data_IF_882994003312
#
_entry.id   IF_882994003312
#
_cell.length_a   1.000
_cell.length_b   1.000
_cell.length_c   1.000
_cell.angle_alpha   90.00
_cell.angle_beta   90.00
_cell.angle_gamma   90.00
#
_symmetry.space_group_name_H-M   'P 1'
#
loop_
_entity.id
_entity.type
_entity.pdbx_description
1 polymer ?
2 non-polymer ?
3 water ?
#
# COMPACT_ATOMS: atom_id res chain seq x y z
N UNK A 43 -30.30 3.38 7.72
CA UNK A 43 -29.65 4.46 8.45
C UNK A 43 -30.23 5.81 8.02
N UNK A 44 -30.18 6.78 8.92
CA UNK A 44 -30.74 8.10 8.63
C UNK A 44 -29.97 8.78 7.51
N UNK A 45 -30.68 9.63 6.77
CA UNK A 45 -30.06 10.30 5.62
C UNK A 45 -28.93 11.23 6.06
N UNK A 46 -29.13 11.95 7.18
CA UNK A 46 -28.10 12.89 7.64
C UNK A 46 -26.82 12.16 7.99
N UNK A 47 -26.92 11.04 8.70
CA UNK A 47 -25.73 10.27 9.06
C UNK A 47 -25.03 9.75 7.82
N UNK A 48 -25.80 9.27 6.85
CA UNK A 48 -25.21 8.80 5.60
C UNK A 48 -24.48 9.92 4.87
N UNK A 49 -25.08 11.11 4.86
CA UNK A 49 -24.44 12.26 4.20
C UNK A 49 -23.13 12.60 4.90
N UNK A 50 -23.14 12.61 6.24
CA UNK A 50 -21.93 12.92 6.99
C UNK A 50 -20.84 11.89 6.72
N UNK A 51 -21.22 10.60 6.71
CA UNK A 51 -20.25 9.55 6.42
C UNK A 51 -19.68 9.71 5.02
N UNK A 52 -20.54 10.04 4.05
CA UNK A 52 -20.08 10.24 2.69
C UNK A 52 -19.11 11.40 2.62
N UNK A 53 -19.39 12.48 3.33
CA UNK A 53 -18.49 13.63 3.35
C UNK A 53 -17.13 13.24 3.92
N UNK A 54 -17.12 12.51 5.03
CA UNK A 54 -15.86 12.11 5.64
C UNK A 54 -15.06 11.18 4.72
N UNK A 55 -15.73 10.22 4.09
CA UNK A 55 -15.03 9.30 3.20
C UNK A 55 -14.52 10.02 1.97
N UNK A 56 -15.28 10.98 1.46
CA UNK A 56 -14.79 11.80 0.35
C UNK A 56 -13.59 12.62 0.76
N UNK A 57 -13.57 13.12 2.00
CA UNK A 57 -12.40 13.83 2.51
C UNK A 57 -11.19 12.91 2.54
N UNK A 58 -11.37 11.67 2.99
CA UNK A 58 -10.27 10.72 3.01
C UNK A 58 -9.75 10.47 1.60
N UNK A 59 -10.67 10.28 0.64
CA UNK A 59 -10.25 10.06 -0.74
C UNK A 59 -9.51 11.28 -1.29
N UNK A 60 -9.98 12.48 -0.96
CA UNK A 60 -9.32 13.70 -1.42
C UNK A 60 -7.92 13.80 -0.85
N UNK A 61 -7.74 13.47 0.42
CA UNK A 61 -6.40 13.50 1.01
C UNK A 61 -5.48 12.50 0.34
N UNK A 62 -6.00 11.29 0.08
CA UNK A 62 -5.20 10.26 -0.59
C UNK A 62 -4.77 10.77 -1.97
N UNK A 63 -5.71 11.38 -2.70
CA UNK A 63 -5.37 11.93 -4.00
C UNK A 63 -4.31 13.03 -3.88
N UNK A 64 -4.49 13.94 -2.92
CA UNK A 64 -3.67 15.14 -2.87
C UNK A 64 -2.22 14.85 -2.47
N UNK A 65 -2.02 13.99 -1.47
CA UNK A 65 -0.65 13.70 -1.07
C UNK A 65 0.17 13.08 -2.19
N UNK A 66 -0.41 12.09 -2.87
CA UNK A 66 0.31 11.42 -3.94
C UNK A 66 0.43 12.32 -5.16
N UNK A 67 -0.55 13.20 -5.39
CA UNK A 67 -0.42 14.17 -6.45
C UNK A 67 0.74 15.11 -6.19
N UNK A 68 0.92 15.52 -4.93
CA UNK A 68 2.07 16.35 -4.58
C UNK A 68 3.37 15.60 -4.81
N UNK A 69 3.41 14.32 -4.45
CA UNK A 69 4.63 13.54 -4.67
C UNK A 69 4.95 13.47 -6.16
N UNK A 70 3.94 13.17 -6.98
CA UNK A 70 4.16 13.07 -8.43
C UNK A 70 4.57 14.41 -9.00
N UNK A 71 3.96 15.50 -8.53
CA UNK A 71 4.33 16.83 -9.00
C UNK A 71 5.79 17.13 -8.66
N UNK A 72 6.22 16.79 -7.45
CA UNK A 72 7.62 17.00 -7.08
C UNK A 72 8.55 16.21 -7.99
N UNK A 73 8.23 14.94 -8.24
CA UNK A 73 9.07 14.13 -9.11
C UNK A 73 9.16 14.75 -10.50
N UNK A 74 8.01 15.16 -11.04
CA UNK A 74 7.99 15.67 -12.42
C UNK A 74 8.72 17.00 -12.52
N UNK A 75 8.61 17.83 -11.48
CA UNK A 75 9.08 19.22 -11.58
C UNK A 75 10.56 19.31 -11.27
N UNK A 76 11.00 18.68 -10.16
CA UNK A 76 12.36 18.93 -9.67
C UNK A 76 13.41 18.55 -10.71
N UNK A 77 13.34 17.33 -11.23
CA UNK A 77 14.31 16.73 -12.14
C UNK A 77 15.64 16.44 -11.45
N UNK A 78 15.80 16.80 -10.18
CA UNK A 78 16.90 16.32 -9.35
C UNK A 78 16.51 15.08 -8.56
N UNK A 79 15.39 14.46 -8.90
CA UNK A 79 14.86 13.31 -8.19
C UNK A 79 14.85 12.10 -9.12
N UNK A 80 15.95 11.89 -9.85
CA UNK A 80 16.08 10.79 -10.79
C UNK A 80 16.96 9.66 -10.22
N UNK A 81 16.90 9.47 -8.91
CA UNK A 81 17.55 8.35 -8.26
C UNK A 81 16.58 7.18 -8.17
N UNK A 82 17.11 5.99 -7.85
CA UNK A 82 16.28 4.81 -7.77
C UNK A 82 15.19 4.97 -6.73
N UNK A 83 15.54 5.52 -5.57
CA UNK A 83 14.55 5.73 -4.52
C UNK A 83 13.44 6.64 -4.99
N UNK A 84 13.78 7.67 -5.77
CA UNK A 84 12.77 8.59 -6.27
C UNK A 84 11.81 7.88 -7.23
N UNK A 85 12.34 7.02 -8.10
CA UNK A 85 11.46 6.29 -9.02
C UNK A 85 10.55 5.35 -8.26
N UNK A 86 11.06 4.66 -7.24
CA UNK A 86 10.21 3.78 -6.45
C UNK A 86 9.15 4.57 -5.70
N UNK A 87 9.51 5.74 -5.17
CA UNK A 87 8.52 6.61 -4.54
C UNK A 87 7.47 7.05 -5.53
N UNK A 88 7.87 7.34 -6.77
CA UNK A 88 6.90 7.71 -7.79
C UNK A 88 5.93 6.56 -8.08
N UNK A 89 6.44 5.34 -8.15
CA UNK A 89 5.56 4.19 -8.35
C UNK A 89 4.56 4.06 -7.21
N UNK A 90 5.05 4.15 -5.98
CA UNK A 90 4.16 4.04 -4.82
C UNK A 90 3.12 5.16 -4.82
N UNK A 91 3.55 6.37 -5.15
CA UNK A 91 2.63 7.51 -5.21
C UNK A 91 1.58 7.32 -6.28
N UNK A 92 1.96 6.80 -7.45
CA UNK A 92 0.97 6.53 -8.49
C UNK A 92 -0.06 5.53 -8.00
N UNK A 93 0.41 4.45 -7.37
CA UNK A 93 -0.52 3.42 -6.88
C UNK A 93 -1.49 4.00 -5.88
N UNK A 94 -0.99 4.74 -4.89
CA UNK A 94 -1.86 5.30 -3.86
C UNK A 94 -2.79 6.36 -4.43
N UNK A 95 -2.28 7.17 -5.38
CA UNK A 95 -3.13 8.18 -6.00
C UNK A 95 -4.30 7.55 -6.73
N UNK A 96 -4.05 6.48 -7.48
CA UNK A 96 -5.16 5.85 -8.21
C UNK A 96 -6.03 5.01 -7.27
N UNK A 97 -5.53 4.65 -6.09
CA UNK A 97 -6.42 4.16 -5.04
C UNK A 97 -7.39 5.28 -4.65
N UNK A 98 -6.85 6.49 -4.48
CA UNK A 98 -7.70 7.61 -4.08
C UNK A 98 -8.72 7.99 -5.14
N UNK A 99 -8.33 7.90 -6.42
CA UNK A 99 -9.17 8.40 -7.50
C UNK A 99 -10.29 7.45 -7.92
N UNK A 100 -10.06 6.14 -7.86
CA UNK A 100 -10.98 5.17 -8.47
C UNK A 100 -11.72 4.38 -7.40
N UNK A 101 -10.97 3.76 -6.49
CA UNK A 101 -11.57 2.81 -5.56
C UNK A 101 -12.57 3.50 -4.63
N UNK A 102 -12.10 4.43 -3.82
CA UNK A 102 -12.92 5.02 -2.77
C UNK A 102 -14.10 5.77 -3.39
N UNK A 103 -13.90 6.63 -4.39
CA UNK A 103 -15.06 7.35 -4.96
C UNK A 103 -16.13 6.43 -5.50
N UNK A 104 -15.75 5.29 -6.09
CA UNK A 104 -16.74 4.32 -6.52
C UNK A 104 -17.38 3.63 -5.31
N UNK A 105 -16.63 3.53 -4.21
CA UNK A 105 -17.15 2.86 -3.03
C UNK A 105 -18.30 3.62 -2.40
N UNK A 106 -18.22 4.95 -2.36
CA UNK A 106 -19.18 5.73 -1.58
C UNK A 106 -20.61 5.51 -2.05
N UNK A 107 -20.95 5.69 -3.33
CA UNK A 107 -22.35 5.48 -3.72
C UNK A 107 -22.80 4.04 -3.56
N UNK A 108 -21.89 3.08 -3.75
CA UNK A 108 -22.28 1.67 -3.67
C UNK A 108 -22.74 1.31 -2.25
N UNK A 109 -22.04 1.82 -1.23
CA UNK A 109 -22.32 1.44 0.14
C UNK A 109 -23.30 2.42 0.80
N UNK A 110 -22.95 3.70 0.83
CA UNK A 110 -23.74 4.64 1.61
C UNK A 110 -25.07 4.97 0.95
N UNK A 111 -25.07 5.17 -0.37
CA UNK A 111 -26.27 5.61 -1.08
C UNK A 111 -26.92 4.49 -1.90
N UNK A 112 -26.48 3.25 -1.74
CA UNK A 112 -27.17 2.07 -2.26
C UNK A 112 -27.13 1.96 -3.78
N UNK A 113 -26.17 2.61 -4.45
CA UNK A 113 -26.05 2.43 -5.88
C UNK A 113 -25.59 1.01 -6.18
N UNK A 114 -26.23 0.38 -7.17
CA UNK A 114 -25.96 -1.01 -7.52
C UNK A 114 -24.92 -1.04 -8.64
N UNK A 115 -23.74 -1.55 -8.34
CA UNK A 115 -22.74 -1.77 -9.37
C UNK A 115 -23.24 -2.75 -10.41
N UNK A 116 -22.93 -2.49 -11.67
CA UNK A 116 -23.08 -3.50 -12.68
C UNK A 116 -22.04 -4.59 -12.49
N UNK A 117 -22.34 -5.76 -13.06
CA UNK A 117 -21.43 -6.89 -12.89
C UNK A 117 -20.05 -6.57 -13.46
N UNK A 118 -20.01 -6.00 -14.66
CA UNK A 118 -18.73 -5.59 -15.23
C UNK A 118 -18.09 -4.47 -14.42
N UNK A 119 -18.91 -3.53 -13.91
CA UNK A 119 -18.37 -2.46 -13.10
C UNK A 119 -17.82 -3.00 -11.78
N UNK A 120 -18.51 -3.98 -11.19
CA UNK A 120 -18.00 -4.62 -9.99
C UNK A 120 -16.68 -5.32 -10.26
N UNK A 121 -16.58 -6.02 -11.40
CA UNK A 121 -15.33 -6.68 -11.76
C UNK A 121 -14.21 -5.66 -11.89
N UNK A 122 -14.49 -4.56 -12.59
CA UNK A 122 -13.49 -3.51 -12.75
C UNK A 122 -13.04 -2.96 -11.41
N UNK A 123 -13.99 -2.65 -10.54
CA UNK A 123 -13.65 -2.09 -9.24
C UNK A 123 -12.78 -3.05 -8.43
N UNK A 124 -13.19 -4.32 -8.37
CA UNK A 124 -12.45 -5.29 -7.58
C UNK A 124 -11.04 -5.47 -8.12
N UNK A 125 -10.93 -5.68 -9.44
CA UNK A 125 -9.61 -5.89 -10.04
C UNK A 125 -8.70 -4.69 -9.79
N UNK A 126 -9.20 -3.48 -10.06
CA UNK A 126 -8.38 -2.29 -9.89
C UNK A 126 -7.98 -2.11 -8.45
N UNK A 127 -8.91 -2.30 -7.51
CA UNK A 127 -8.60 -2.07 -6.10
C UNK A 127 -7.54 -3.05 -5.61
N UNK A 128 -7.72 -4.34 -5.91
CA UNK A 128 -6.75 -5.33 -5.46
C UNK A 128 -5.39 -5.10 -6.12
N UNK A 129 -5.39 -4.79 -7.42
CA UNK A 129 -4.14 -4.49 -8.10
C UNK A 129 -3.41 -3.34 -7.43
N UNK A 130 -4.13 -2.24 -7.17
CA UNK A 130 -3.48 -1.06 -6.59
C UNK A 130 -2.96 -1.34 -5.19
N UNK A 131 -3.73 -2.07 -4.37
CA UNK A 131 -3.28 -2.35 -3.02
C UNK A 131 -2.04 -3.25 -3.01
N UNK A 132 -2.06 -4.32 -3.81
CA UNK A 132 -0.90 -5.19 -3.87
C UNK A 132 0.30 -4.45 -4.47
N UNK A 133 0.06 -3.54 -5.41
CA UNK A 133 1.14 -2.75 -5.97
C UNK A 133 1.76 -1.83 -4.92
N UNK A 134 0.93 -1.25 -4.06
CA UNK A 134 1.46 -0.42 -2.97
C UNK A 134 2.32 -1.27 -2.04
N UNK A 135 1.84 -2.46 -1.68
CA UNK A 135 2.62 -3.32 -0.80
C UNK A 135 3.96 -3.69 -1.43
N UNK A 136 3.94 -4.05 -2.71
CA UNK A 136 5.16 -4.46 -3.38
C UNK A 136 6.11 -3.28 -3.59
N UNK A 137 5.57 -2.07 -3.80
CA UNK A 137 6.41 -0.89 -3.87
C UNK A 137 7.10 -0.63 -2.53
N UNK A 138 6.39 -0.83 -1.42
CA UNK A 138 7.01 -0.69 -0.11
C UNK A 138 8.13 -1.71 0.04
N UNK A 139 7.88 -2.96 -0.39
CA UNK A 139 8.91 -3.98 -0.28
C UNK A 139 10.13 -3.61 -1.12
N UNK A 140 9.90 -3.10 -2.33
CA UNK A 140 11.01 -2.73 -3.19
C UNK A 140 11.81 -1.57 -2.61
N UNK A 141 11.12 -0.61 -1.99
CA UNK A 141 11.82 0.49 -1.34
C UNK A 141 12.68 -0.03 -0.21
N UNK A 142 12.14 -0.95 0.59
CA UNK A 142 12.91 -1.53 1.69
C UNK A 142 14.13 -2.26 1.15
N UNK A 143 13.97 -3.00 0.06
CA UNK A 143 15.11 -3.69 -0.54
C UNK A 143 16.16 -2.71 -1.03
N UNK A 144 15.73 -1.61 -1.64
CA UNK A 144 16.67 -0.60 -2.11
C UNK A 144 17.46 -0.01 -0.96
N UNK A 145 16.78 0.33 0.14
CA UNK A 145 17.49 0.87 1.30
C UNK A 145 18.43 -0.16 1.91
N UNK A 146 18.00 -1.42 1.96
CA UNK A 146 18.87 -2.48 2.48
C UNK A 146 20.14 -2.60 1.64
N UNK A 147 19.99 -2.57 0.31
CA UNK A 147 21.17 -2.62 -0.55
C UNK A 147 22.06 -1.41 -0.35
N UNK A 148 21.46 -0.23 -0.20
CA UNK A 148 22.24 0.98 -0.01
C UNK A 148 23.04 0.92 1.29
N UNK A 149 22.50 0.26 2.30
CA UNK A 149 23.19 0.19 3.59
C UNK A 149 24.16 -0.98 3.68
N UNK A 150 23.96 -2.05 2.90
CA UNK A 150 24.78 -3.25 3.03
C UNK A 150 25.90 -3.30 2.01
N UNK A 151 25.68 -2.77 0.81
CA UNK A 151 26.67 -2.77 -0.27
C UNK A 151 26.85 -1.34 -0.76
N UNK A 152 27.05 -0.42 0.19
CA UNK A 152 27.08 1.00 -0.15
C UNK A 152 28.09 1.29 -1.25
N UNK A 153 29.24 0.62 -1.23
CA UNK A 153 30.25 0.87 -2.26
C UNK A 153 29.73 0.48 -3.63
N UNK A 154 29.18 -0.74 -3.76
CA UNK A 154 28.64 -1.18 -5.04
C UNK A 154 27.39 -0.38 -5.39
N UNK A 155 26.57 -0.04 -4.39
CA UNK A 155 25.37 0.75 -4.65
C UNK A 155 25.73 2.10 -5.25
N UNK A 156 26.76 2.76 -4.72
CA UNK A 156 27.18 4.06 -5.24
C UNK A 156 27.84 3.92 -6.60
N UNK A 157 28.76 2.96 -6.73
CA UNK A 157 29.51 2.82 -7.98
C UNK A 157 28.69 2.15 -9.09
N UNK A 158 27.61 1.46 -8.74
CA UNK A 158 26.83 0.73 -9.74
C UNK A 158 26.18 1.68 -10.72
N UNK A 159 26.19 1.28 -12.00
CA UNK A 159 25.51 2.02 -13.05
C UNK A 159 24.13 1.41 -13.27
N UNK A 160 23.09 2.21 -13.00
CA UNK A 160 21.72 1.77 -13.16
C UNK A 160 21.02 2.67 -14.17
N UNK A 161 20.64 2.10 -15.31
CA UNK A 161 19.93 2.84 -16.33
C UNK A 161 18.45 2.94 -16.03
N UNK A 162 17.80 3.88 -16.72
CA UNK A 162 16.36 4.06 -16.54
C UNK A 162 15.61 2.79 -16.94
N UNK A 163 16.16 2.03 -17.88
CA UNK A 163 15.49 0.82 -18.35
C UNK A 163 15.32 -0.19 -17.22
N UNK A 164 16.35 -0.37 -16.40
CA UNK A 164 16.27 -1.34 -15.32
C UNK A 164 15.26 -0.91 -14.25
N UNK A 165 15.23 0.38 -13.93
CA UNK A 165 14.28 0.89 -12.95
C UNK A 165 12.85 0.71 -13.48
N UNK A 166 12.64 1.03 -14.75
CA UNK A 166 11.33 0.83 -15.35
C UNK A 166 10.95 -0.64 -15.33
N UNK A 167 11.93 -1.51 -15.57
CA UNK A 167 11.67 -2.95 -15.54
C UNK A 167 11.24 -3.39 -14.15
N UNK A 168 11.91 -2.88 -13.11
CA UNK A 168 11.52 -3.23 -11.75
C UNK A 168 10.11 -2.75 -11.43
N UNK A 169 9.79 -1.51 -11.84
CA UNK A 169 8.44 -0.99 -11.60
C UNK A 169 7.39 -1.83 -12.32
N UNK A 170 7.65 -2.17 -13.58
CA UNK A 170 6.69 -2.94 -14.37
C UNK A 170 6.54 -4.34 -13.77
N UNK A 171 7.64 -4.92 -13.29
CA UNK A 171 7.54 -6.22 -12.64
C UNK A 171 6.72 -6.15 -11.37
N UNK A 172 6.89 -5.08 -10.59
CA UNK A 172 6.07 -4.90 -9.39
C UNK A 172 4.59 -4.89 -9.77
N UNK A 173 4.23 -4.09 -10.78
CA UNK A 173 2.84 -4.01 -11.19
C UNK A 173 2.33 -5.35 -11.72
N UNK A 174 3.17 -6.05 -12.50
CA UNK A 174 2.75 -7.31 -13.10
C UNK A 174 2.47 -8.35 -12.03
N UNK A 175 3.36 -8.45 -11.04
CA UNK A 175 3.13 -9.40 -9.94
C UNK A 175 1.92 -8.99 -9.12
N UNK A 176 1.72 -7.68 -8.90
CA UNK A 176 0.55 -7.23 -8.17
C UNK A 176 -0.73 -7.68 -8.86
N UNK A 177 -0.77 -7.57 -10.19
CA UNK A 177 -1.92 -8.07 -10.92
C UNK A 177 -2.02 -9.60 -10.81
N UNK A 178 -0.90 -10.29 -11.02
CA UNK A 178 -0.92 -11.74 -11.08
C UNK A 178 -1.43 -12.35 -9.78
N UNK A 179 -1.19 -11.69 -8.65
CA UNK A 179 -1.61 -12.24 -7.37
C UNK A 179 -3.13 -12.34 -7.29
N UNK A 180 -3.84 -11.29 -7.73
CA UNK A 180 -5.28 -11.16 -7.48
C UNK A 180 -6.13 -11.30 -8.73
N UNK A 181 -5.86 -10.53 -9.79
CA UNK A 181 -6.75 -10.45 -10.92
C UNK A 181 -7.06 -11.77 -11.59
N UNK A 182 -6.07 -12.62 -11.86
CA UNK A 182 -6.36 -13.91 -12.53
C UNK A 182 -7.29 -14.78 -11.70
N UNK A 183 -7.38 -14.51 -10.41
CA UNK A 183 -8.31 -15.21 -9.52
C UNK A 183 -9.65 -14.52 -9.41
N UNK A 184 -9.68 -13.19 -9.34
CA UNK A 184 -10.95 -12.48 -9.28
C UNK A 184 -11.76 -12.77 -10.55
N UNK A 185 -11.12 -12.62 -11.71
CA UNK A 185 -11.83 -12.84 -12.97
C UNK A 185 -12.32 -14.28 -13.08
N UNK A 186 -11.51 -15.24 -12.66
CA UNK A 186 -11.90 -16.64 -12.75
C UNK A 186 -13.03 -16.95 -11.78
N UNK A 187 -13.00 -16.37 -10.58
CA UNK A 187 -13.98 -16.68 -9.54
C UNK A 187 -15.28 -15.90 -9.71
N UNK A 188 -15.31 -14.90 -10.59
CA UNK A 188 -16.59 -14.23 -10.86
C UNK A 188 -17.68 -15.23 -11.24
N UNK A 189 -17.30 -16.30 -11.93
CA UNK A 189 -18.29 -17.32 -12.29
C UNK A 189 -18.86 -18.00 -11.06
N UNK A 190 -18.05 -18.23 -10.03
CA UNK A 190 -18.50 -18.95 -8.84
C UNK A 190 -19.56 -18.19 -8.07
N UNK A 191 -19.67 -16.87 -8.26
CA UNK A 191 -20.61 -16.08 -7.47
C UNK A 191 -22.04 -16.52 -7.73
N UNK A 192 -22.86 -16.49 -6.68
CA UNK A 192 -24.24 -16.90 -6.77
C UNK A 192 -25.05 -15.88 -7.57
N UNK A 193 -26.33 -16.20 -7.79
CA UNK A 193 -27.20 -15.29 -8.52
C UNK A 193 -27.35 -13.97 -7.78
N UNK A 194 -27.43 -14.01 -6.45
CA UNK A 194 -27.54 -12.79 -5.69
C UNK A 194 -26.34 -11.88 -5.94
N UNK A 195 -26.59 -10.58 -5.93
CA UNK A 195 -25.56 -9.59 -6.26
C UNK A 195 -24.69 -9.35 -5.03
N UNK A 196 -23.45 -9.82 -5.09
CA UNK A 196 -22.44 -9.55 -4.06
C UNK A 196 -21.14 -9.18 -4.76
N UNK A 197 -20.55 -8.06 -4.33
CA UNK A 197 -19.38 -7.50 -5.00
C UNK A 197 -18.08 -7.88 -4.29
N UNK A 198 -18.09 -8.89 -3.44
CA UNK A 198 -16.86 -9.45 -2.93
C UNK A 198 -16.27 -10.41 -3.97
N UNK A 199 -14.96 -10.65 -3.92
CA UNK A 199 -14.39 -11.65 -4.83
C UNK A 199 -14.98 -13.03 -4.59
N UNK A 200 -15.12 -13.79 -5.68
CA UNK A 200 -15.74 -15.10 -5.57
C UNK A 200 -14.95 -16.04 -4.67
N UNK A 201 -13.62 -16.05 -4.82
CA UNK A 201 -12.79 -16.96 -4.06
C UNK A 201 -12.91 -16.74 -2.55
N UNK A 202 -13.59 -15.68 -2.11
CA UNK A 202 -13.84 -15.52 -0.69
C UNK A 202 -14.58 -16.73 -0.13
N UNK A 203 -15.36 -17.42 -0.98
CA UNK A 203 -16.06 -18.61 -0.53
C UNK A 203 -15.10 -19.71 -0.12
N UNK A 204 -13.92 -19.78 -0.76
CA UNK A 204 -12.91 -20.80 -0.46
C UNK A 204 -11.83 -20.16 0.40
N UNK A 205 -11.57 -20.77 1.55
CA UNK A 205 -10.63 -20.19 2.51
C UNK A 205 -9.18 -20.40 2.09
N UNK A 206 -8.88 -21.48 1.37
CA UNK A 206 -7.50 -21.77 1.02
C UNK A 206 -6.98 -20.79 -0.03
N UNK A 207 -7.84 -20.36 -0.96
CA UNK A 207 -7.43 -19.33 -1.91
C UNK A 207 -7.10 -18.05 -1.17
N UNK A 208 -7.93 -17.69 -0.18
CA UNK A 208 -7.65 -16.51 0.64
C UNK A 208 -6.32 -16.67 1.37
N UNK A 209 -6.05 -17.85 1.93
CA UNK A 209 -4.81 -18.07 2.63
C UNK A 209 -3.62 -17.88 1.71
N UNK A 210 -3.68 -18.45 0.50
CA UNK A 210 -2.57 -18.33 -0.44
C UNK A 210 -2.39 -16.88 -0.86
N UNK A 211 -3.49 -16.18 -1.15
CA UNK A 211 -3.39 -14.78 -1.58
C UNK A 211 -2.78 -13.93 -0.47
N UNK A 212 -3.21 -14.14 0.78
CA UNK A 212 -2.65 -13.38 1.89
C UNK A 212 -1.18 -13.73 2.10
N UNK A 213 -0.81 -14.99 1.89
CA UNK A 213 0.59 -15.39 2.00
C UNK A 213 1.44 -14.67 0.98
N UNK A 214 0.97 -14.58 -0.26
CA UNK A 214 1.73 -13.94 -1.32
C UNK A 214 1.65 -12.41 -1.31
N UNK A 215 0.69 -11.83 -0.59
CA UNK A 215 0.54 -10.37 -0.59
C UNK A 215 0.77 -9.72 0.77
N UNK A 216 0.66 -10.47 1.87
CA UNK A 216 0.92 -9.89 3.19
C UNK A 216 2.09 -10.54 3.90
N UNK A 217 2.07 -11.87 4.04
CA UNK A 217 3.03 -12.54 4.93
C UNK A 217 4.45 -12.36 4.39
N UNK A 218 4.65 -12.70 3.12
CA UNK A 218 5.98 -12.57 2.53
C UNK A 218 6.45 -11.12 2.50
N UNK A 219 5.65 -10.15 2.06
CA UNK A 219 6.08 -8.75 2.17
C UNK A 219 6.45 -8.32 3.58
N UNK A 220 5.67 -8.75 4.58
CA UNK A 220 5.97 -8.37 5.95
C UNK A 220 7.29 -8.97 6.39
N UNK A 221 7.51 -10.24 6.08
CA UNK A 221 8.76 -10.89 6.47
C UNK A 221 9.95 -10.21 5.80
N UNK A 222 9.82 -9.90 4.51
CA UNK A 222 10.91 -9.26 3.79
C UNK A 222 11.21 -7.88 4.35
N UNK A 223 10.16 -7.10 4.64
CA UNK A 223 10.36 -5.76 5.17
C UNK A 223 11.01 -5.83 6.55
N UNK A 224 10.57 -6.77 7.39
CA UNK A 224 11.17 -6.93 8.70
C UNK A 224 12.65 -7.30 8.58
N UNK A 225 12.96 -8.21 7.67
CA UNK A 225 14.35 -8.63 7.48
C UNK A 225 15.21 -7.45 7.04
N UNK A 226 14.73 -6.67 6.06
CA UNK A 226 15.51 -5.54 5.56
C UNK A 226 15.70 -4.49 6.64
N UNK A 227 14.63 -4.17 7.39
CA UNK A 227 14.75 -3.18 8.44
C UNK A 227 15.70 -3.63 9.54
N UNK A 228 15.60 -4.91 9.94
CA UNK A 228 16.49 -5.43 10.96
C UNK A 228 17.93 -5.41 10.49
N UNK A 229 18.16 -5.67 9.21
CA UNK A 229 19.53 -5.63 8.69
C UNK A 229 20.06 -4.22 8.64
N UNK A 230 19.22 -3.24 8.32
CA UNK A 230 19.66 -1.85 8.35
C UNK A 230 20.04 -1.46 9.77
N UNK A 231 19.19 -1.82 10.75
CA UNK A 231 19.50 -1.52 12.13
C UNK A 231 20.79 -2.21 12.57
N UNK A 232 20.98 -3.47 12.17
CA UNK A 232 22.19 -4.18 12.53
C UNK A 232 23.41 -3.53 11.90
N UNK A 233 23.28 -3.04 10.67
CA UNK A 233 24.38 -2.33 10.02
C UNK A 233 24.79 -1.14 10.88
N UNK A 234 23.81 -0.28 11.24
CA UNK A 234 24.16 0.88 12.05
C UNK A 234 24.75 0.46 13.39
N UNK A 235 24.15 -0.54 14.03
CA UNK A 235 24.58 -0.94 15.37
C UNK A 235 26.00 -1.49 15.34
N UNK A 236 26.34 -2.28 14.32
CA UNK A 236 27.70 -2.75 14.16
C UNK A 236 28.65 -1.58 13.91
N UNK A 237 28.22 -0.60 13.11
CA UNK A 237 29.06 0.58 12.90
C UNK A 237 29.31 1.31 14.21
N UNK A 238 28.29 1.42 15.06
CA UNK A 238 28.46 2.06 16.36
C UNK A 238 29.28 1.18 17.29
N UNK A 322 30.02 10.35 26.23
CA UNK A 322 29.57 11.38 25.29
C UNK A 322 29.30 10.78 23.92
N UNK A 323 30.35 10.27 23.28
CA UNK A 323 30.20 9.66 21.96
C UNK A 323 29.27 8.45 22.03
N UNK A 324 29.46 7.60 23.05
CA UNK A 324 28.61 6.42 23.18
C UNK A 324 27.16 6.82 23.41
N UNK A 325 26.92 7.88 24.19
CA UNK A 325 25.55 8.32 24.41
C UNK A 325 24.90 8.78 23.11
N UNK A 326 25.64 9.53 22.28
CA UNK A 326 25.09 9.99 21.02
C UNK A 326 24.81 8.80 20.10
N UNK A 327 25.71 7.82 20.07
CA UNK A 327 25.48 6.63 19.27
C UNK A 327 24.24 5.89 19.74
N UNK A 328 24.05 5.78 21.06
CA UNK A 328 22.87 5.13 21.60
C UNK A 328 21.61 5.86 21.19
N UNK A 329 21.62 7.19 21.28
CA UNK A 329 20.44 7.96 20.89
C UNK A 329 20.11 7.79 19.42
N UNK A 330 21.14 7.83 18.56
CA UNK A 330 20.90 7.68 17.13
C UNK A 330 20.40 6.28 16.80
N UNK A 331 20.95 5.26 17.46
CA UNK A 331 20.46 3.90 17.26
C UNK A 331 19.01 3.77 17.70
N UNK A 332 18.67 4.39 18.82
CA UNK A 332 17.28 4.38 19.28
C UNK A 332 16.36 5.03 18.26
N UNK A 333 16.80 6.15 17.70
CA UNK A 333 16.00 6.83 16.69
C UNK A 333 15.80 5.95 15.46
N UNK A 334 16.87 5.30 15.00
CA UNK A 334 16.74 4.44 13.83
C UNK A 334 15.80 3.28 14.09
N UNK A 335 15.93 2.66 15.27
CA UNK A 335 15.04 1.56 15.64
C UNK A 335 13.59 2.04 15.68
N UNK A 336 13.37 3.22 16.26
CA UNK A 336 12.01 3.76 16.34
C UNK A 336 11.44 3.98 14.95
N UNK A 337 12.23 4.54 14.03
CA UNK A 337 11.73 4.80 12.68
C UNK A 337 11.37 3.50 11.97
N UNK A 338 12.28 2.52 12.01
CA UNK A 338 12.02 1.25 11.34
C UNK A 338 10.81 0.54 11.95
N UNK A 339 10.71 0.55 13.28
CA UNK A 339 9.58 -0.06 13.96
C UNK A 339 8.28 0.64 13.58
N UNK A 340 8.32 1.97 13.47
CA UNK A 340 7.12 2.70 13.08
C UNK A 340 6.68 2.27 11.68
N UNK A 341 7.62 2.20 10.74
CA UNK A 341 7.27 1.80 9.39
C UNK A 341 6.64 0.40 9.39
N UNK A 342 7.33 -0.57 9.99
CA UNK A 342 6.84 -1.94 9.96
C UNK A 342 5.50 -2.07 10.69
N UNK A 343 5.38 -1.41 11.84
CA UNK A 343 4.14 -1.50 12.60
C UNK A 343 2.97 -0.86 11.89
N UNK A 344 3.19 0.27 11.23
CA UNK A 344 2.11 0.89 10.46
C UNK A 344 1.66 -0.07 9.36
N UNK A 345 2.62 -0.63 8.61
CA UNK A 345 2.25 -1.55 7.54
C UNK A 345 1.45 -2.72 8.09
N UNK A 346 1.95 -3.36 9.14
CA UNK A 346 1.29 -4.54 9.69
C UNK A 346 -0.07 -4.20 10.27
N UNK A 347 -0.17 -3.11 11.03
CA UNK A 347 -1.44 -2.74 11.65
C UNK A 347 -2.47 -2.46 10.58
N UNK A 348 -2.06 -1.86 9.46
CA UNK A 348 -3.01 -1.55 8.40
C UNK A 348 -3.46 -2.82 7.68
N UNK A 349 -2.54 -3.75 7.38
CA UNK A 349 -2.87 -4.83 6.47
C UNK A 349 -3.26 -6.14 7.14
N UNK A 350 -2.94 -6.34 8.43
CA UNK A 350 -3.24 -7.63 9.06
C UNK A 350 -4.70 -7.76 9.46
N UNK A 351 -5.36 -6.74 10.02
CA UNK A 351 -6.74 -6.92 10.51
C UNK A 351 -7.68 -7.48 9.45
N UNK A 352 -7.75 -6.82 8.30
CA UNK A 352 -8.72 -7.23 7.27
C UNK A 352 -8.38 -8.62 6.74
N UNK A 353 -7.10 -8.90 6.51
CA UNK A 353 -6.71 -10.21 5.99
C UNK A 353 -7.09 -11.32 6.95
N UNK A 354 -6.75 -11.15 8.23
CA UNK A 354 -7.09 -12.17 9.22
C UNK A 354 -8.60 -12.32 9.38
N UNK A 355 -9.32 -11.20 9.40
CA UNK A 355 -10.78 -11.27 9.47
C UNK A 355 -11.35 -12.07 8.32
N UNK A 356 -10.90 -11.77 7.10
CA UNK A 356 -11.43 -12.46 5.92
C UNK A 356 -11.10 -13.94 5.97
N UNK A 357 -9.86 -14.29 6.35
CA UNK A 357 -9.48 -15.69 6.39
C UNK A 357 -10.33 -16.44 7.42
N UNK A 358 -10.48 -15.86 8.61
CA UNK A 358 -11.24 -16.52 9.67
C UNK A 358 -12.70 -16.71 9.24
N UNK A 359 -13.31 -15.65 8.70
CA UNK A 359 -14.71 -15.74 8.31
C UNK A 359 -14.91 -16.75 7.20
N UNK A 360 -14.00 -16.78 6.22
CA UNK A 360 -14.11 -17.77 5.15
C UNK A 360 -13.95 -19.19 5.70
N UNK A 361 -13.02 -19.39 6.63
CA UNK A 361 -12.91 -20.70 7.25
C UNK A 361 -14.19 -21.08 7.96
N UNK A 362 -14.87 -20.12 8.58
CA UNK A 362 -16.16 -20.35 9.22
C UNK A 362 -17.34 -20.06 8.30
N UNK A 363 -17.09 -19.81 7.01
CA UNK A 363 -18.10 -19.62 5.98
C UNK A 363 -18.84 -18.30 6.11
N UNK A 364 -18.37 -17.38 6.94
CA UNK A 364 -19.02 -16.09 7.13
C UNK A 364 -18.44 -14.99 6.23
N UNK A 365 -17.47 -15.31 5.38
CA UNK A 365 -16.86 -14.29 4.53
C UNK A 365 -17.89 -13.69 3.58
N UNK A 366 -18.73 -14.52 2.97
CA UNK A 366 -19.77 -14.06 2.07
C UNK A 366 -21.07 -13.85 2.83
N UNK A 367 -21.55 -12.62 2.84
CA UNK A 367 -22.75 -12.28 3.57
C UNK A 367 -22.66 -10.90 4.19
N UNK A 368 -23.49 -10.62 5.19
CA UNK A 368 -23.45 -9.30 5.83
C UNK A 368 -22.13 -9.05 6.52
N UNK A 369 -21.73 -7.78 6.56
CA UNK A 369 -20.48 -7.34 7.15
C UNK A 369 -20.76 -6.61 8.46
N UNK A 370 -19.85 -6.80 9.42
CA UNK A 370 -19.95 -6.12 10.71
C UNK A 370 -19.15 -4.82 10.67
N UNK A 371 -19.35 -3.99 11.71
CA UNK A 371 -18.67 -2.70 11.78
C UNK A 371 -17.16 -2.88 11.82
N UNK A 372 -16.69 -3.84 12.63
CA UNK A 372 -15.26 -4.09 12.72
C UNK A 372 -14.70 -4.55 11.38
N UNK A 373 -15.48 -5.34 10.64
CA UNK A 373 -15.05 -5.77 9.31
C UNK A 373 -14.87 -4.58 8.39
N UNK A 374 -15.80 -3.63 8.42
CA UNK A 374 -15.70 -2.45 7.58
C UNK A 374 -14.50 -1.58 7.99
N UNK A 375 -14.25 -1.47 9.30
CA UNK A 375 -13.08 -0.72 9.75
C UNK A 375 -11.80 -1.37 9.25
N UNK A 376 -11.72 -2.69 9.34
CA UNK A 376 -10.56 -3.40 8.81
C UNK A 376 -10.43 -3.18 7.30
N UNK A 377 -11.55 -3.15 6.60
CA UNK A 377 -11.54 -2.85 5.17
C UNK A 377 -10.93 -1.48 4.90
N UNK A 378 -11.31 -0.48 5.71
CA UNK A 378 -10.82 0.87 5.51
C UNK A 378 -9.38 1.06 5.97
N UNK A 379 -8.86 0.15 6.78
CA UNK A 379 -7.49 0.30 7.27
C UNK A 379 -6.49 0.27 6.13
N UNK A 380 -6.74 -0.52 5.08
CA UNK A 380 -5.79 -0.57 3.97
C UNK A 380 -5.78 0.73 3.18
N UNK A 381 -6.95 1.33 2.96
CA UNK A 381 -6.99 2.63 2.33
C UNK A 381 -6.34 3.69 3.21
N UNK A 382 -6.44 3.54 4.54
CA UNK A 382 -5.70 4.43 5.42
C UNK A 382 -4.21 4.24 5.26
N UNK A 383 -3.76 3.01 5.03
CA UNK A 383 -2.35 2.79 4.69
C UNK A 383 -1.96 3.49 3.41
N UNK A 384 -2.83 3.44 2.39
CA UNK A 384 -2.60 4.17 1.16
C UNK A 384 -2.50 5.67 1.41
N UNK A 385 -3.29 6.20 2.33
CA UNK A 385 -3.20 7.60 2.76
C UNK A 385 -1.93 7.90 3.54
N UNK A 386 -1.41 6.94 4.30
CA UNK A 386 -0.26 7.16 5.17
C UNK A 386 1.05 7.08 4.41
N UNK A 387 1.11 6.23 3.38
CA UNK A 387 2.37 6.03 2.67
C UNK A 387 3.02 7.33 2.19
N UNK A 388 2.30 8.29 1.62
CA UNK A 388 2.97 9.52 1.15
C UNK A 388 3.73 10.27 2.23
N UNK A 389 3.21 10.31 3.46
CA UNK A 389 3.80 11.11 4.52
C UNK A 389 4.97 10.43 5.21
N UNK A 390 5.19 9.14 4.96
CA UNK A 390 6.29 8.41 5.58
C UNK A 390 7.49 8.23 4.68
N UNK A 391 7.33 7.56 3.53
CA UNK A 391 8.47 7.28 2.68
C UNK A 391 8.92 8.51 1.88
N UNK A 392 8.06 9.14 1.06
CA UNK A 392 8.52 10.34 0.35
C UNK A 392 8.80 11.54 1.25
N UNK A 393 7.84 11.91 2.09
CA UNK A 393 7.91 13.17 2.82
C UNK A 393 9.05 13.21 3.84
N UNK A 394 9.61 12.06 4.19
CA UNK A 394 10.75 12.01 5.10
C UNK A 394 12.09 12.04 4.38
N UNK A 395 12.10 12.16 3.06
CA UNK A 395 13.32 12.21 2.29
C UNK A 395 13.73 13.66 2.07
N UNK A 396 15.01 13.97 2.30
CA UNK A 396 15.46 15.35 2.27
C UNK A 396 15.34 15.94 0.87
N UNK A 397 15.64 15.13 -0.16
CA UNK A 397 15.49 15.62 -1.53
C UNK A 397 14.05 16.00 -1.81
N UNK A 398 13.10 15.15 -1.41
CA UNK A 398 11.69 15.43 -1.65
C UNK A 398 11.21 16.60 -0.80
N UNK A 399 11.73 16.73 0.43
CA UNK A 399 11.39 17.89 1.24
C UNK A 399 11.87 19.18 0.59
N UNK A 400 13.08 19.17 0.03
CA UNK A 400 13.57 20.34 -0.69
C UNK A 400 12.68 20.64 -1.89
N UNK A 401 12.28 19.60 -2.62
CA UNK A 401 11.39 19.79 -3.77
C UNK A 401 10.07 20.44 -3.35
N UNK A 402 9.47 19.93 -2.26
CA UNK A 402 8.21 20.48 -1.79
C UNK A 402 8.38 21.94 -1.34
N UNK A 403 9.47 22.23 -0.63
CA UNK A 403 9.70 23.59 -0.17
C UNK A 403 9.85 24.53 -1.35
N UNK A 404 10.58 24.11 -2.38
CA UNK A 404 10.72 24.94 -3.58
C UNK A 404 9.37 25.15 -4.24
N UNK A 405 8.57 24.09 -4.34
CA UNK A 405 7.30 24.18 -5.06
C UNK A 405 6.35 25.13 -4.34
N UNK A 406 6.19 24.96 -3.04
CA UNK A 406 5.20 25.71 -2.29
C UNK A 406 5.68 27.09 -1.83
N UNK A 407 6.95 27.41 -2.03
CA UNK A 407 7.46 28.73 -1.65
C UNK A 407 7.57 29.63 -2.87
#
# INVERSE_FOLDING_TARGET
>A
MKTIIALSYIFCLVFADYKDDDDKGSGGSSGGGSPDTNSTINLSLSTRVTLAFFMSLVAFAIMLGNALVILAFVVDKNLRHRSSYFFLNLAISDFFVGVISIPLYIPHTLFEWDFGKEICVFWLTTDYLLCTASVYNIVLISYDRYLSVSNAVSYRTQHTGVLKIVTLMVAVWVLAFLVNGPMILVSESWKDEGSECEPGFFSEWYILAITSFLEFVIPVILVAYFNMNIYWSLWKRDHLSRCQSHPGLTAVSSNICGHSFRGRLSSRRSLSASTEVPASFHSERQRRKSSLMFSSRTKMNSNTIASKMGSFSQSDSVALHQREHVELLRARRLAKSLAILLGVFAVCWAPYSLFTIVLSFYSSATGPKSVWYRIAFWLQWFNSFVNPLLYPLCHKRFQKAFLKIFCIKKQPLPSQHSRSVSSGGSGGGSGGSSGGGSLEVLFQGPVSKGEELFTGVVPILVELDGDVNGHKFSVSGEGEGDATYGKLTLKFICTTGKLPVPWPTLVTTLTYGVQCFSRYPDHMKQHDFFKSAMPEGYVQERTIFFKDDGNYKTRAEVKFEGDTLVNRIELKGIDFKEDGNILGHKLEYNYNSHNVYIMADKQKNGIKVNFKIRHNIEDGSVQLADHYQQNTPIGDGPVLLPDNHYLSTQSKLSKDPNEKRDHMVLLEFVTAAGITLGMDELYKHHHHHHHH
#
